data_IF_396739605413
#
_entry.id   IF_396739605413
#
_cell.length_a   1.000
_cell.length_b   1.000
_cell.length_c   1.000
_cell.angle_alpha   90.00
_cell.angle_beta   90.00
_cell.angle_gamma   90.00
#
_symmetry.space_group_name_H-M   'P 1'
#
loop_
_entity.id
_entity.type
_entity.pdbx_description
1 polymer ?
#
# COMPACT_ATOMS: atom_id res chain seq x y z
N UNK A 1 3.53 -16.50 6.26
CA UNK A 1 3.87 -15.29 7.10
C UNK A 1 4.25 -15.46 8.56
N UNK A 2 5.67 -15.66 9.28
CA UNK A 2 5.14 -15.93 10.53
C UNK A 2 4.22 -15.15 11.00
N UNK A 3 3.47 -16.02 12.21
CA UNK A 3 2.61 -15.22 12.90
C UNK A 3 2.81 -14.22 14.22
N UNK A 4 4.40 -14.57 14.89
CA UNK A 4 4.73 -13.51 15.40
C UNK A 4 6.37 -13.52 14.93
N UNK A 5 6.79 -11.93 15.94
CA UNK A 5 8.63 -12.27 15.82
C UNK A 5 9.33 -12.85 16.79
N UNK A 6 10.03 -13.77 15.83
CA UNK A 6 10.76 -14.66 16.82
C UNK A 6 11.73 -14.21 18.32
N UNK A 7 11.88 -12.77 18.06
CA UNK A 7 12.65 -11.91 18.76
C UNK A 7 11.87 -11.56 19.82
N UNK A 8 10.76 -11.55 19.99
CA UNK A 8 9.57 -10.85 20.95
C UNK A 8 8.70 -11.08 21.24
N UNK A 9 8.16 -12.05 20.31
CA UNK A 9 6.59 -12.81 20.53
C UNK A 9 5.40 -12.06 20.05
N UNK A 10 5.76 -10.70 19.61
CA UNK A 10 4.82 -9.83 18.87
C UNK A 10 4.19 -10.46 17.99
N UNK A 11 2.45 -10.45 18.27
CA UNK A 11 2.13 -11.27 17.31
C UNK A 11 1.42 -10.25 15.86
N UNK A 12 1.27 -10.86 14.87
CA UNK A 12 1.29 -9.34 14.09
C UNK A 12 -0.45 -9.15 13.38
N UNK A 13 -0.74 -10.49 13.81
CA UNK A 13 -2.82 -10.41 13.46
C UNK A 13 -2.86 -10.56 15.30
N UNK A 14 -3.47 -9.92 15.88
CA UNK A 14 -3.85 -9.43 17.11
C UNK A 14 -5.27 -10.21 16.79
N UNK A 15 -6.55 -9.53 15.83
CA UNK A 15 -7.63 -9.58 15.88
C UNK A 15 -8.21 -10.13 14.33
N UNK A 16 -8.97 -10.74 13.93
CA UNK A 16 -9.76 -10.60 12.72
C UNK A 16 -9.62 -9.55 12.19
N UNK A 17 -8.88 -9.13 10.43
CA UNK A 17 -9.81 -7.71 10.15
C UNK A 17 -8.55 -7.13 10.80
N UNK A 18 -7.21 -7.27 11.01
CA UNK A 18 -6.28 -6.71 11.63
C UNK A 18 -5.43 -5.83 10.64
N UNK A 19 -5.60 -6.55 9.09
CA UNK A 19 -5.21 -5.32 8.46
C UNK A 19 -5.54 -4.59 7.61
N UNK A 20 -7.17 -4.47 7.70
CA UNK A 20 -8.29 -3.92 7.40
C UNK A 20 -7.38 -2.04 6.97
N UNK A 21 -6.70 -1.46 7.86
CA UNK A 21 -6.23 0.03 8.07
C UNK A 21 -4.90 -0.29 6.96
N UNK A 22 -4.15 -1.44 6.87
CA UNK A 22 -3.16 -1.48 6.14
C UNK A 22 -3.38 -2.03 4.24
N UNK A 23 -4.98 -2.01 4.02
CA UNK A 23 -5.47 -2.05 3.02
C UNK A 23 -5.71 -0.98 2.61
N UNK A 24 -6.40 -0.06 3.59
CA UNK A 24 -6.41 1.43 3.26
C UNK A 24 -5.22 2.38 2.77
N UNK A 25 -4.44 1.97 3.51
CA UNK A 25 -3.08 2.99 3.06
C UNK A 25 -2.51 2.53 1.77
N UNK A 26 -2.71 1.05 1.24
CA UNK A 26 -2.28 0.26 0.25
C UNK A 26 -2.83 1.06 -0.83
N UNK A 27 -4.74 1.34 -1.08
CA UNK A 27 -5.53 1.67 -1.78
C UNK A 27 -5.44 3.36 -1.92
N UNK A 28 -5.16 4.02 -0.69
CA UNK A 28 -4.54 5.52 -0.84
C UNK A 28 -3.31 6.19 -1.50
N UNK A 29 -2.47 5.36 -1.16
CA UNK A 29 -1.00 5.34 -1.84
C UNK A 29 -1.24 5.05 -3.40
N UNK A 30 -2.10 3.72 -3.58
CA UNK A 30 -2.08 3.09 -5.17
C UNK A 30 -3.02 4.12 -5.86
N UNK A 31 -3.84 4.81 -5.53
CA UNK A 31 -4.79 6.04 -6.16
C UNK A 31 -3.47 7.53 -6.07
N UNK A 32 -2.68 7.46 -5.03
CA UNK A 32 -1.88 8.87 -5.50
C UNK A 32 -0.82 9.01 -6.38
N UNK A 33 -0.39 7.33 -6.69
CA UNK A 33 0.79 7.04 -7.69
C UNK A 33 -0.14 6.91 -9.01
N UNK A 34 -1.58 6.97 -8.99
CA UNK A 34 -2.37 6.16 -10.43
C UNK A 34 -2.75 8.18 -11.39
N UNK A 35 -3.11 9.26 -9.89
CA UNK A 35 -3.04 10.72 -9.94
C UNK A 35 -2.24 11.09 -10.39
N UNK A 36 -0.92 11.18 -9.48
CA UNK A 36 0.18 11.54 -10.10
C UNK A 36 0.66 11.54 -11.23
N UNK A 37 0.83 9.89 -11.67
CA UNK A 37 1.14 9.07 -12.93
C UNK A 37 0.21 10.16 -14.46
N UNK A 38 -0.73 10.04 -13.95
CA UNK A 38 -1.59 10.51 -15.11
C UNK A 38 -1.60 12.00 -15.56
N UNK A 39 -1.25 12.77 -14.31
CA UNK A 39 -0.69 14.18 -14.13
C UNK A 39 0.67 14.71 -14.80
N UNK A 40 2.05 13.62 -14.60
CA UNK A 40 2.96 13.62 -15.68
C UNK A 40 2.84 13.03 -16.93
N UNK A 41 2.45 12.10 -17.09
CA UNK A 41 1.85 11.44 -18.66
C UNK A 41 1.19 12.83 -19.45
N UNK A 42 0.67 13.15 -18.78
CA UNK A 42 -0.30 14.13 -19.99
C UNK A 42 0.33 15.33 -19.67
N UNK A 43 0.49 16.09 -18.52
CA UNK A 43 1.19 17.28 -18.82
C UNK A 43 2.24 17.51 -19.01
N UNK A 44 3.38 16.52 -18.59
CA UNK A 44 4.84 16.65 -19.35
C UNK A 44 5.29 15.59 -20.66
N UNK A 45 4.80 14.72 -20.30
CA UNK A 45 5.58 13.17 -21.64
C UNK A 45 4.24 13.93 -22.63
N UNK A 46 3.11 14.63 -22.78
CA UNK A 46 2.21 14.42 -23.85
C UNK A 46 1.90 13.26 -24.67
N UNK A 47 1.65 12.25 -23.20
CA UNK A 47 1.05 10.61 -23.90
C UNK A 47 -0.50 10.83 -24.04
N UNK A 48 -0.73 10.21 -25.70
CA UNK A 48 -2.00 9.76 -26.07
C UNK A 48 -2.98 8.72 -25.12
N UNK A 49 -4.16 9.09 -24.73
CA UNK A 49 -4.56 8.70 -23.79
C UNK A 49 -4.66 7.23 -23.87
N UNK A 50 -4.47 6.80 -25.17
CA UNK A 50 -4.09 5.09 -25.44
C UNK A 50 -2.80 4.71 -24.73
N UNK A 51 -1.67 5.58 -24.70
CA UNK A 51 -0.24 5.67 -24.19
C UNK A 51 -0.43 5.41 -22.69
N UNK A 52 -1.17 6.66 -22.22
CA UNK A 52 -1.51 6.17 -20.52
C UNK A 52 -2.21 5.34 -20.08
N UNK A 53 -3.37 4.57 -20.74
CA UNK A 53 -3.95 3.32 -20.15
C UNK A 53 -2.65 2.45 -20.53
N UNK A 54 -2.25 2.07 -21.46
CA UNK A 54 -1.17 1.40 -21.27
C UNK A 54 -0.09 1.04 -20.36
N UNK A 55 -0.06 2.60 -19.74
CA UNK A 55 1.26 2.21 -18.28
C UNK A 55 0.36 2.24 -17.30
N UNK A 56 -0.60 3.13 -17.50
CA UNK A 56 -1.06 3.06 -15.77
C UNK A 56 -1.48 2.20 -15.23
N UNK A 57 -2.75 1.03 -16.27
CA UNK A 57 -3.28 0.57 -15.95
C UNK A 57 -2.46 -1.18 -15.35
N UNK A 58 -1.33 -1.66 -16.41
CA UNK A 58 -0.27 -2.70 -15.50
C UNK A 58 0.26 -1.91 -14.20
N UNK A 59 0.50 -0.55 -14.07
CA UNK A 59 1.50 -0.66 -12.85
C UNK A 59 0.20 -0.53 -11.59
N UNK A 60 -0.92 0.03 -11.75
CA UNK A 60 -2.39 0.14 -10.86
C UNK A 60 -2.20 -1.27 -10.44
N UNK A 61 -2.22 -2.26 -11.17
CA UNK A 61 -2.97 -3.47 -10.92
C UNK A 61 -1.50 -4.16 -9.84
N UNK A 62 -0.41 -4.01 -10.65
CA UNK A 62 0.84 -4.81 -10.05
C UNK A 62 1.20 -3.96 -8.68
N UNK A 63 1.64 -2.74 -8.63
CA UNK A 63 1.48 -2.21 -7.92
C UNK A 63 1.52 -2.53 -6.18
N UNK A 64 -0.23 -2.55 -6.10
CA UNK A 64 -0.74 -2.69 -4.80
C UNK A 64 -0.41 -4.04 -4.22
N UNK A 65 -0.17 -4.79 -4.92
CA UNK A 65 0.59 -6.09 -4.69
C UNK A 65 1.72 -6.81 -4.57
N UNK A 66 2.74 -5.82 -4.86
CA UNK A 66 4.28 -5.38 -4.48
C UNK A 66 4.13 -4.71 -2.94
N UNK A 67 3.30 -3.63 -3.10
CA UNK A 67 3.34 -2.65 -2.46
C UNK A 67 2.43 -3.04 -0.42
N UNK A 68 1.95 -3.90 -0.52
CA UNK A 68 1.30 -4.32 0.39
C UNK A 68 1.76 -5.07 1.55
N UNK A 69 3.07 -5.54 1.77
CA UNK A 69 4.11 -5.76 2.42
C UNK A 69 4.22 -4.47 3.31
N UNK A 70 4.60 -3.21 2.92
CA UNK A 70 5.23 -2.35 3.29
C UNK A 70 3.83 -1.77 3.95
N UNK A 71 2.75 -1.53 3.40
CA UNK A 71 1.41 -1.02 4.05
C UNK A 71 1.07 -1.94 5.54
N UNK A 72 1.69 -2.92 5.43
CA UNK A 72 1.10 -4.12 6.57
C UNK A 72 2.01 -3.68 7.25
N UNK A 73 3.76 -3.38 7.04
CA UNK A 73 4.65 -2.89 8.26
C UNK A 73 4.50 -1.56 8.80
N UNK A 74 4.13 -0.57 7.94
CA UNK A 74 3.64 0.81 8.45
C UNK A 74 2.15 0.66 9.51
N UNK A 75 1.53 0.13 9.21
CA UNK A 75 0.18 -0.44 9.79
C UNK A 75 0.55 -0.68 11.61
N UNK A 76 1.36 -1.63 11.23
CA UNK A 76 1.94 -2.23 12.41
C UNK A 76 2.75 -1.22 13.58
N UNK A 77 3.29 -0.35 12.63
CA UNK A 77 4.40 1.00 13.38
C UNK A 77 2.84 1.51 13.70
N UNK A 78 1.87 2.43 13.07
CA UNK A 78 0.87 2.97 13.72
C UNK A 78 -0.33 2.47 14.57
N UNK A 79 -0.27 0.79 14.09
CA UNK A 79 -0.98 0.76 15.57
C UNK A 79 -0.23 0.62 17.08
N UNK A 80 1.48 0.34 17.20
CA UNK A 80 2.02 -0.15 17.39
C UNK A 80 2.41 1.44 18.96
N UNK A 81 2.25 2.72 17.94
CA UNK A 81 2.49 4.01 18.12
C UNK A 81 1.33 4.49 18.68
N UNK A 82 -0.06 4.12 18.62
CA UNK A 82 -1.25 4.69 19.01
C UNK A 82 -1.58 3.67 20.40
N UNK A 83 -1.63 2.79 20.20
CA UNK A 83 -1.65 1.88 21.20
C UNK A 83 -0.65 0.42 21.37
N UNK A 84 0.09 1.25 22.12
CA UNK A 84 1.47 0.33 22.42
C UNK A 84 1.41 -0.62 24.06
N UNK A 85 0.20 -0.59 24.55
CA UNK A 85 -0.09 -1.82 25.61
C UNK A 85 -1.33 -3.05 24.89
N UNK A 86 -1.43 -2.49 23.65
CA UNK A 86 -2.38 -3.86 23.06
C UNK A 86 -1.21 -5.04 22.78
#
# INVERSE_FOLDING_TARGET
>A
MADACALCGLRFERAQGYFVGAIYINYAVTVLVAIVGFLLLWGIAGFSTRGQLAVLVPLVAIFPLWFFRYSRSFWLAVEWAINPES
#
